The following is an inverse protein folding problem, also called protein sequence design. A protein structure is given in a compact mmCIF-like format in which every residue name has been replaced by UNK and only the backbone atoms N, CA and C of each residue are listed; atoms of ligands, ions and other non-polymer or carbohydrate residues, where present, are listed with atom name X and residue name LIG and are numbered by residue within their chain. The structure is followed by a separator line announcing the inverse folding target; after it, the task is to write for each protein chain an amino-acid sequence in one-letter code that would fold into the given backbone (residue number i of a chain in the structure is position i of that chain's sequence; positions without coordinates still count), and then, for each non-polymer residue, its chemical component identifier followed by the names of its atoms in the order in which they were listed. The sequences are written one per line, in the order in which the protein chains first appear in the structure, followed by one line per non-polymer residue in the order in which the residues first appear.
data_IF_286989405890
#
_entry.id   IF_286989405890
#
_cell.length_a   1.000
_cell.length_b   1.000
_cell.length_c   1.000
_cell.angle_alpha   90.00
_cell.angle_beta   90.00
_cell.angle_gamma   90.00
#
_symmetry.space_group_name_H-M   'P 1'
#
loop_
_entity.id
_entity.type
_entity.pdbx_description
1 polymer ?
#
# COMPACT_ATOMS: atom_id res chain seq x y z
N UNK A 1 21.76 -7.45 67.29
CA UNK A 1 22.57 -6.72 66.55
C UNK A 1 22.50 -6.78 64.85
N UNK A 2 21.08 -5.94 64.54
CA UNK A 2 20.81 -5.60 62.80
C UNK A 2 20.67 -4.50 62.98
N UNK A 3 21.40 -3.74 62.51
CA UNK A 3 21.55 -2.65 61.58
C UNK A 3 20.58 -2.96 60.49
N UNK A 4 19.87 -2.53 60.09
CA UNK A 4 19.20 -2.26 58.73
C UNK A 4 19.07 -1.14 58.40
N UNK A 5 21.14 -0.63 57.89
CA UNK A 5 21.23 0.28 56.69
C UNK A 5 20.37 0.51 55.60
N UNK A 6 19.31 1.28 55.03
CA UNK A 6 19.47 2.00 53.71
C UNK A 6 19.23 3.12 53.93
N UNK A 7 19.16 4.30 54.15
CA UNK A 7 18.38 5.55 53.72
C UNK A 7 18.68 5.71 52.06
N UNK A 8 17.65 5.11 51.58
CA UNK A 8 17.85 5.49 50.08
C UNK A 8 17.70 6.92 49.97
N UNK A 9 18.16 7.64 49.50
CA UNK A 9 18.07 8.93 48.65
C UNK A 9 16.94 8.96 47.75
N UNK A 10 15.86 9.27 48.43
CA UNK A 10 14.57 9.40 47.11
C UNK A 10 14.92 10.22 46.43
N UNK A 11 15.37 10.44 45.28
CA UNK A 11 14.92 11.46 44.14
C UNK A 11 13.67 12.79 44.43
N UNK A 12 14.75 13.71 44.64
CA UNK A 12 13.95 14.61 45.21
C UNK A 12 12.26 14.84 44.08
N UNK A 13 12.53 14.43 43.21
CA UNK A 13 11.02 13.97 41.97
C UNK A 13 10.26 13.27 42.84
N UNK A 14 10.66 12.07 43.36
CA UNK A 14 10.05 11.16 43.80
C UNK A 14 9.08 11.94 45.37
N UNK A 15 10.33 12.41 46.03
CA UNK A 15 9.55 13.49 46.98
C UNK A 15 8.63 14.13 47.15
N UNK A 16 8.47 15.01 45.62
CA UNK A 16 7.63 15.98 45.33
C UNK A 16 6.55 15.39 45.04
N UNK A 17 6.67 14.42 43.61
CA UNK A 17 5.87 13.92 43.56
C UNK A 17 4.37 12.99 44.57
N UNK A 18 4.97 12.51 45.82
CA UNK A 18 4.21 12.34 46.84
C UNK A 18 3.73 13.44 47.45
N UNK A 19 4.69 14.72 47.56
CA UNK A 19 3.71 16.05 48.09
C UNK A 19 2.49 16.03 47.49
N UNK A 20 2.84 16.30 46.04
CA UNK A 20 1.31 16.62 45.04
C UNK A 20 0.75 15.81 44.99
N UNK A 21 0.86 14.09 45.38
CA UNK A 21 -0.59 13.22 45.44
C UNK A 21 -0.77 13.29 46.68
N UNK A 22 -0.44 13.53 47.57
CA UNK A 22 -1.18 13.90 49.06
C UNK A 22 -1.82 14.72 49.36
N UNK A 23 -2.08 16.39 48.59
CA UNK A 23 -2.13 17.14 48.42
C UNK A 23 -3.63 17.08 47.62
N UNK A 24 -4.42 17.08 48.31
CA UNK A 24 -6.11 16.69 47.92
C UNK A 24 -6.80 17.65 46.86
N UNK A 25 -6.14 18.89 47.26
CA UNK A 25 -6.43 19.90 46.04
C UNK A 25 -6.05 19.29 44.57
N UNK A 26 -4.53 19.53 44.75
CA UNK A 26 -3.46 19.68 43.48
C UNK A 26 -3.95 18.00 43.15
N UNK A 27 -4.33 16.58 43.45
CA UNK A 27 -4.66 15.50 42.89
C UNK A 27 -6.28 15.66 42.19
N UNK A 28 -6.82 16.22 43.08
CA UNK A 28 -8.18 16.57 42.21
C UNK A 28 -8.02 17.29 40.90
N UNK A 29 -7.20 18.18 40.47
CA UNK A 29 -7.25 19.16 39.53
C UNK A 29 -6.79 18.24 38.76
N UNK A 30 -5.23 17.20 38.83
CA UNK A 30 -4.53 16.76 37.95
C UNK A 30 -5.97 15.57 37.65
N UNK A 31 -6.58 14.49 38.11
CA UNK A 31 -7.35 14.32 37.97
C UNK A 31 -8.57 14.56 36.92
N UNK A 32 -9.11 15.73 37.34
CA UNK A 32 -9.83 16.31 36.37
C UNK A 32 -9.13 16.97 35.66
N UNK A 33 -8.44 17.53 35.42
CA UNK A 33 -7.54 17.53 33.73
C UNK A 33 -7.62 16.54 32.93
N UNK A 34 -6.50 15.53 33.47
CA UNK A 34 -6.17 14.00 32.57
C UNK A 34 -8.10 13.57 32.14
N UNK A 35 -9.07 13.63 33.17
CA UNK A 35 -10.48 13.35 32.39
C UNK A 35 -11.09 14.07 31.12
N UNK A 36 -10.91 15.21 31.49
CA UNK A 36 -11.00 16.23 30.16
C UNK A 36 -10.35 16.23 29.19
N UNK A 37 -9.21 15.95 28.99
CA UNK A 37 -7.82 15.60 28.39
C UNK A 37 -8.25 14.28 27.46
N UNK A 38 -8.22 13.14 27.89
CA UNK A 38 -8.85 12.26 27.95
C UNK A 38 -10.20 11.99 26.69
N UNK A 39 -11.23 13.09 27.58
CA UNK A 39 -12.59 12.84 26.70
C UNK A 39 -12.45 13.95 25.82
N UNK A 40 -11.63 14.61 25.63
CA UNK A 40 -11.04 15.58 24.42
C UNK A 40 -10.57 14.74 22.85
N UNK A 41 -9.63 13.89 23.78
CA UNK A 41 -8.77 13.44 22.68
C UNK A 41 -9.71 11.79 21.62
N UNK A 42 -10.65 11.54 22.67
CA UNK A 42 -11.74 10.51 22.26
C UNK A 42 -12.73 11.58 21.05
N UNK A 43 -12.74 12.16 21.42
CA UNK A 43 -13.81 13.30 20.53
C UNK A 43 -12.82 13.33 19.09
N UNK A 44 -11.82 14.24 19.69
CA UNK A 44 -11.02 15.21 18.31
C UNK A 44 -10.66 13.94 17.39
N UNK A 45 -10.49 13.00 17.46
CA UNK A 45 -10.14 11.53 16.79
C UNK A 45 -11.23 11.48 15.73
N UNK A 46 -12.34 11.81 15.85
CA UNK A 46 -13.17 11.13 14.70
C UNK A 46 -13.80 12.16 13.63
N UNK A 47 -13.06 11.94 12.94
CA UNK A 47 -13.51 12.78 11.48
C UNK A 47 -14.89 13.41 11.07
N UNK A 48 -15.75 13.14 11.94
CA UNK A 48 -17.33 13.71 11.99
C UNK A 48 -17.08 15.16 12.41
N UNK A 49 -16.25 15.59 13.20
CA UNK A 49 -15.99 16.36 14.57
C UNK A 49 -14.84 17.32 14.04
N UNK A 50 -15.59 18.32 12.92
CA UNK A 50 -14.75 18.83 12.63
C UNK A 50 -15.06 20.49 13.32
N UNK A 51 -14.36 21.46 13.40
CA UNK A 51 -13.89 22.78 13.69
C UNK A 51 -13.55 23.79 12.40
N UNK A 52 -15.00 24.89 12.72
CA UNK A 52 -14.45 26.19 11.63
C UNK A 52 -13.62 27.09 12.43
N UNK A 53 -12.96 28.10 12.05
CA UNK A 53 -12.20 28.60 12.87
C UNK A 53 -12.29 29.27 14.16
N UNK A 54 -13.92 30.16 13.97
CA UNK A 54 -14.99 30.29 15.05
C UNK A 54 -15.13 29.88 16.11
N UNK A 55 -15.61 28.30 16.10
CA UNK A 55 -15.56 26.85 16.71
C UNK A 55 -14.05 26.79 17.55
N UNK A 56 -13.23 26.94 16.82
CA UNK A 56 -12.10 26.36 17.45
C UNK A 56 -11.35 27.62 18.15
N UNK A 57 -11.51 28.57 18.04
CA UNK A 57 -11.02 29.90 18.98
C UNK A 57 -12.02 29.99 20.06
N UNK A 58 -12.97 29.66 20.31
CA UNK A 58 -14.22 29.46 21.61
C UNK A 58 -13.76 27.93 22.36
N UNK A 59 -13.61 27.02 21.85
CA UNK A 59 -13.40 26.31 22.30
C UNK A 59 -12.50 26.49 23.86
N UNK A 60 -12.91 26.25 24.90
CA UNK A 60 -11.94 26.26 26.07
C UNK A 60 -10.65 25.43 26.16
N UNK A 61 -10.59 24.33 25.80
CA UNK A 61 -9.77 23.32 25.95
C UNK A 61 -8.88 22.77 24.54
N UNK A 62 -8.85 23.92 23.37
CA UNK A 62 -8.29 23.52 22.27
C UNK A 62 -7.16 23.11 22.52
N UNK A 63 -6.28 23.87 23.60
CA UNK A 63 -4.58 23.25 23.47
C UNK A 63 -4.67 21.82 24.15
N UNK A 64 -6.20 20.77 24.35
CA UNK A 64 -5.90 19.39 24.70
C UNK A 64 -6.07 18.68 23.39
N UNK A 65 -6.09 19.37 22.05
CA UNK A 65 -6.12 18.53 21.16
C UNK A 65 -4.92 17.96 19.98
N UNK A 66 -5.24 17.05 20.39
CA UNK A 66 -4.00 16.27 19.48
C UNK A 66 -4.54 16.18 18.28
N UNK A 67 -5.42 15.35 17.70
CA UNK A 67 -5.86 15.23 16.25
C UNK A 67 -7.07 16.60 16.10
N UNK A 68 -6.90 17.43 15.10
CA UNK A 68 -7.67 18.66 14.78
C UNK A 68 -7.86 17.93 13.54
N UNK A 69 -9.66 18.27 13.28
CA UNK A 69 -10.11 18.57 11.95
C UNK A 69 -10.57 19.52 11.52
N UNK A 70 -10.50 20.67 10.61
CA UNK A 70 -10.73 21.87 10.36
C UNK A 70 -11.46 21.59 8.97
N UNK A 71 -12.62 22.30 9.01
CA UNK A 71 -13.74 22.42 8.20
C UNK A 71 -14.50 23.43 7.82
N UNK A 72 -15.58 23.28 7.11
CA UNK A 72 -16.49 24.59 6.71
C UNK A 72 -17.51 24.84 7.88
N UNK A 73 -18.44 23.24 7.97
CA UNK A 73 -19.30 23.28 8.73
C UNK A 73 -19.42 23.82 10.66
N UNK A 74 -17.63 23.52 10.78
CA UNK A 74 -17.66 23.59 12.36
C UNK A 74 -17.83 22.16 13.47
N UNK A 75 -18.17 22.75 14.79
CA UNK A 75 -18.86 21.88 15.95
C UNK A 75 -20.18 21.80 15.89
N UNK A 76 -21.05 21.21 15.66
CA UNK A 76 -22.58 21.08 15.81
C UNK A 76 -22.69 20.54 17.30
N UNK A 77 -22.01 20.03 18.08
CA UNK A 77 -22.03 19.88 19.58
C UNK A 77 -21.39 19.82 20.61
N UNK A 78 -21.29 20.55 21.86
CA UNK A 78 -20.43 20.54 22.90
C UNK A 78 -19.98 19.32 23.08
N UNK A 79 -18.60 18.90 23.03
CA UNK A 79 -17.92 17.78 23.52
C UNK A 79 -17.87 17.25 24.66
N UNK A 80 -17.89 18.07 25.91
CA UNK A 80 -18.06 18.13 26.76
C UNK A 80 -19.28 17.83 27.44
N UNK A 81 -20.46 19.15 27.11
CA UNK A 81 -21.79 19.24 28.31
C UNK A 81 -22.84 18.40 26.95
N UNK A 82 -22.27 17.51 25.60
CA UNK A 82 -23.08 17.17 25.08
C UNK A 82 -24.38 17.91 24.13
N UNK A 83 -24.76 19.16 24.59
CA UNK A 83 -25.33 20.27 24.25
C UNK A 83 -25.34 20.44 22.44
N UNK A 84 -26.19 20.70 21.63
CA UNK A 84 -26.54 20.71 20.30
C UNK A 84 -25.91 22.34 20.63
N UNK A 85 -24.29 22.91 19.80
CA UNK A 85 -24.26 24.31 19.47
C UNK A 85 -25.48 25.05 18.68
N UNK A 86 -26.57 25.51 18.79
CA UNK A 86 -27.61 25.71 17.49
C UNK A 86 -26.63 26.86 16.96
N UNK A 87 -26.60 26.22 15.32
CA UNK A 87 -25.93 27.33 14.08
C UNK A 87 -26.27 28.57 14.22
N UNK A 88 -24.97 29.18 14.39
CA UNK A 88 -25.05 30.55 13.98
C UNK A 88 -24.05 30.87 12.37
N UNK A 89 -23.51 29.42 12.05
CA UNK A 89 -22.89 29.19 10.47
C UNK A 89 -24.37 29.84 9.60
N UNK A 90 -23.76 31.53 9.17
CA UNK A 90 -24.48 32.18 7.99
C UNK A 90 -23.47 31.30 7.36
N UNK A 91 -24.27 30.30 6.33
CA UNK A 91 -23.59 29.75 4.95
C UNK A 91 -22.57 30.77 4.00
N UNK A 92 -22.58 32.29 4.17
CA UNK A 92 -21.67 33.09 3.43
C UNK A 92 -20.40 33.43 4.59
N UNK A 93 -19.87 32.97 5.23
CA UNK A 93 -18.89 33.79 6.30
C UNK A 93 -17.97 32.13 6.62
N UNK A 94 -17.70 30.95 6.04
CA UNK A 94 -16.50 30.05 6.39
C UNK A 94 -15.67 29.75 5.40
N UNK A 95 -15.59 30.88 4.40
CA UNK A 95 -14.80 30.50 3.19
C UNK A 95 -13.12 31.56 3.31
N UNK A 96 -13.04 31.83 4.86
CA UNK A 96 -11.93 32.58 4.80
C UNK A 96 -10.43 31.57 5.29
N UNK A 97 -9.14 31.83 4.30
CA UNK A 97 -8.01 31.40 4.71
C UNK A 97 -7.88 31.30 6.11
N UNK A 98 -7.52 30.26 6.64
CA UNK A 98 -6.65 29.75 8.19
C UNK A 98 -5.48 30.85 8.57
N UNK A 99 -5.95 31.50 9.97
CA UNK A 99 -5.12 32.58 10.38
C UNK A 99 -3.79 31.96 11.27
N UNK A 100 -2.79 32.73 10.80
CA UNK A 100 -1.50 32.23 11.14
C UNK A 100 -1.97 32.17 12.50
N UNK A 101 -1.13 31.15 13.46
CA UNK A 101 -1.60 31.01 15.27
C UNK A 101 -2.64 30.66 15.36
N UNK A 102 -3.56 30.26 14.52
CA UNK A 102 -4.75 29.64 15.10
C UNK A 102 -4.89 28.55 15.21
N UNK A 103 -4.14 27.27 15.31
CA UNK A 103 -4.03 25.79 15.25
C UNK A 103 -3.17 25.67 16.60
N UNK A 104 -3.59 24.98 17.37
CA UNK A 104 -2.95 24.99 19.04
C UNK A 104 -1.48 24.12 18.88
N UNK A 105 -0.75 24.83 19.77
CA UNK A 105 0.64 23.66 19.60
C UNK A 105 0.99 22.88 19.51
N UNK A 106 -0.40 22.24 20.58
CA UNK A 106 -0.64 21.15 20.96
C UNK A 106 -0.59 19.78 19.84
N UNK A 107 -1.09 20.40 18.85
CA UNK A 107 -1.84 19.51 17.48
C UNK A 107 -0.49 18.54 17.16
N UNK A 108 -0.92 17.20 17.09
CA UNK A 108 0.14 16.13 16.02
C UNK A 108 -0.35 15.73 15.16
N UNK A 109 -1.34 15.91 14.69
CA UNK A 109 -2.40 15.24 13.17
C UNK A 109 -3.32 16.32 13.35
N UNK A 110 -3.43 16.87 11.79
CA UNK A 110 -3.90 18.33 11.35
C UNK A 110 -4.90 17.39 9.99
N UNK A 111 -6.20 17.45 10.29
CA UNK A 111 -6.37 17.44 8.86
C UNK A 111 -7.45 18.90 8.52
N UNK A 112 -6.97 19.01 6.98
CA UNK A 112 -7.76 20.64 6.42
C UNK A 112 -8.74 20.41 5.62
N UNK A 113 -9.59 20.36 5.93
CA UNK A 113 -11.16 20.03 4.68
C UNK A 113 -11.66 21.36 4.32
N UNK A 114 -11.04 22.25 3.52
CA UNK A 114 -11.24 23.07 3.06
C UNK A 114 -10.27 23.86 1.89
N UNK A 115 -10.85 23.91 0.71
CA UNK A 115 -10.40 24.50 -0.67
C UNK A 115 -9.57 25.88 -0.44
N UNK A 116 -8.88 26.21 0.44
CA UNK A 116 -8.32 27.44 0.25
C UNK A 116 -6.48 27.30 0.95
N UNK A 117 -5.83 28.58 0.26
CA UNK A 117 -4.15 28.31 0.23
C UNK A 117 -4.11 28.73 1.60
N UNK A 118 -2.60 27.50 1.96
CA UNK A 118 -2.39 27.44 2.95
C UNK A 118 -1.03 28.51 3.46
N UNK A 119 -1.04 29.43 4.29
CA UNK A 119 0.15 30.46 4.35
C UNK A 119 1.14 29.58 4.90
N UNK A 120 2.24 30.21 4.68
CA UNK A 120 3.51 30.14 5.81
C UNK A 120 3.30 30.43 7.34
N UNK A 121 3.85 29.29 8.10
CA UNK A 121 3.59 29.60 9.53
C UNK A 121 2.08 29.27 10.09
N UNK A 122 1.54 28.49 9.26
CA UNK A 122 -0.42 28.38 9.72
C UNK A 122 0.46 26.85 10.42
N UNK A 123 0.64 25.97 9.90
CA UNK A 123 0.89 24.61 10.40
C UNK A 123 2.00 24.65 11.90
N UNK A 124 1.53 24.56 12.32
CA UNK A 124 2.67 24.21 13.77
C UNK A 124 3.59 22.75 13.54
N UNK A 125 4.70 23.52 14.31
CA UNK A 125 5.68 22.49 13.88
C UNK A 125 5.63 21.25 15.37
N UNK A 126 4.74 20.89 15.43
CA UNK A 126 4.06 19.71 16.58
C UNK A 126 3.70 18.71 15.26
N UNK A 127 3.27 19.30 14.71
CA UNK A 127 2.39 18.27 13.64
C UNK A 127 3.18 17.12 12.50
N UNK A 128 3.03 16.35 12.98
CA UNK A 128 3.57 14.86 12.34
C UNK A 128 2.93 14.42 10.92
N UNK A 129 1.31 14.37 10.84
CA UNK A 129 0.36 14.00 10.29
C UNK A 129 -0.08 15.17 9.79
N UNK A 130 -0.10 15.20 8.39
CA UNK A 130 -1.06 16.03 7.92
C UNK A 130 -2.04 16.03 6.41
N UNK A 131 -3.19 15.98 6.91
CA UNK A 131 -4.74 15.43 5.50
C UNK A 131 -5.11 16.55 4.75
N UNK A 132 -5.13 16.41 3.69
CA UNK A 132 -6.31 17.66 2.88
C UNK A 132 -7.42 16.78 2.38
N UNK A 133 -8.49 17.42 2.84
CA UNK A 133 -9.75 17.29 2.39
C UNK A 133 -10.01 16.64 1.45
N UNK A 134 -11.04 16.21 0.98
CA UNK A 134 -11.07 15.58 -0.73
C UNK A 134 -11.16 16.67 -1.53
N UNK A 135 -11.96 17.93 -1.20
CA UNK A 135 -11.90 18.71 -2.08
C UNK A 135 -10.65 19.92 -2.76
N UNK A 136 -9.75 19.52 -1.59
CA UNK A 136 -8.59 20.47 -1.62
C UNK A 136 -7.88 20.67 -3.10
N UNK A 137 -7.44 21.48 -3.72
CA UNK A 137 -6.82 21.75 -5.17
C UNK A 137 -6.20 23.09 -5.39
N UNK A 138 -5.63 23.24 -3.90
CA UNK A 138 -4.63 24.74 -3.49
C UNK A 138 -3.05 23.91 -3.95
N UNK A 139 -2.41 25.22 -4.75
CA UNK A 139 -1.28 25.44 -4.83
C UNK A 139 -0.64 25.22 -3.22
N UNK A 140 0.75 24.58 -2.99
CA UNK A 140 1.38 24.44 -2.06
C UNK A 140 2.91 25.12 -2.15
N UNK A 141 3.06 26.27 -1.69
CA UNK A 141 3.89 27.56 -2.13
C UNK A 141 5.31 26.69 -0.78
N UNK A 142 6.45 26.54 -1.29
CA UNK A 142 7.97 26.53 -0.96
C UNK A 142 7.49 27.19 0.13
N UNK A 143 8.53 26.02 1.24
CA UNK A 143 8.38 26.33 2.87
C UNK A 143 7.28 26.70 3.65
N UNK A 144 5.92 26.28 2.82
CA UNK A 144 4.60 26.40 3.73
C UNK A 144 5.01 25.74 5.28
N UNK A 145 4.74 24.10 4.45
CA UNK A 145 4.98 22.56 5.19
C UNK A 145 6.12 22.41 5.88
N UNK A 146 5.95 22.54 7.26
CA UNK A 146 6.91 22.12 8.45
C UNK A 146 7.65 20.94 8.05
N UNK A 147 9.04 21.12 8.39
CA UNK A 147 9.79 19.81 8.15
C UNK A 147 9.46 18.45 9.37
N UNK A 148 8.70 18.92 10.25
CA UNK A 148 8.59 17.96 11.41
C UNK A 148 7.63 17.07 10.87
N UNK A 149 6.84 17.08 9.43
CA UNK A 149 5.52 16.26 9.04
C UNK A 149 6.50 14.96 8.33
N UNK A 150 6.07 13.57 8.86
CA UNK A 150 6.17 12.32 8.33
C UNK A 150 5.27 11.97 7.00
N UNK A 151 4.00 12.15 7.64
CA UNK A 151 2.98 12.05 6.39
C UNK A 151 2.35 13.09 5.74
N UNK A 152 2.41 13.03 4.46
CA UNK A 152 1.05 13.55 4.07
C UNK A 152 0.37 13.46 2.89
N UNK A 153 -0.88 13.45 2.98
CA UNK A 153 -2.08 13.32 2.20
C UNK A 153 -2.76 13.99 1.51
N UNK A 154 -2.83 14.04 0.37
CA UNK A 154 -3.42 15.28 -0.62
C UNK A 154 -4.95 14.94 -0.77
N UNK A 155 -6.08 15.27 -0.75
CA UNK A 155 -7.61 15.03 -0.89
C UNK A 155 -7.29 14.42 -2.53
N UNK A 156 -8.33 13.87 -2.83
CA UNK A 156 -8.76 13.00 -4.17
C UNK A 156 -8.64 14.66 -5.56
N UNK A 157 -9.03 15.20 -5.27
CA UNK A 157 -9.43 16.28 -6.26
C UNK A 157 -7.74 17.08 -6.41
N UNK A 158 -7.12 16.84 -5.61
CA UNK A 158 -5.43 17.75 -6.03
C UNK A 158 -5.00 17.21 -6.96
N UNK A 159 -4.69 18.06 -8.13
CA UNK A 159 -4.14 18.24 -9.44
C UNK A 159 -2.71 19.42 -9.62
N UNK A 160 -2.62 19.86 -8.64
CA UNK A 160 -1.14 21.33 -8.87
C UNK A 160 -0.08 20.54 -8.77
N UNK A 161 0.87 21.95 -9.57
CA UNK A 161 2.35 21.41 -9.54
C UNK A 161 2.86 21.31 -8.39
N UNK A 162 3.68 20.19 -8.34
CA UNK A 162 4.52 20.20 -6.74
C UNK A 162 5.73 21.02 -7.39
N UNK A 163 6.27 21.94 -6.70
CA UNK A 163 7.22 22.45 -7.20
C UNK A 163 8.82 22.18 -5.62
N UNK A 164 9.88 22.39 -6.41
CA UNK A 164 11.13 22.15 -5.21
C UNK A 164 10.71 23.04 -3.74
N UNK A 165 11.37 22.35 -2.74
CA UNK A 165 11.23 22.67 -1.68
C UNK A 165 9.93 22.82 -0.90
N UNK A 166 8.53 22.16 -1.49
CA UNK A 166 7.10 22.35 -1.53
C UNK A 166 6.97 21.04 -0.44
N UNK A 167 7.65 20.22 -0.41
CA UNK A 167 7.31 19.11 0.55
C UNK A 167 8.24 19.09 1.53
N UNK A 168 7.82 18.46 2.58
CA UNK A 168 8.52 18.62 3.72
C UNK A 168 9.97 17.73 3.68
N UNK A 169 11.06 18.29 4.27
CA UNK A 169 12.29 17.30 3.91
C UNK A 169 12.43 15.71 4.60
N UNK A 170 11.78 15.63 5.72
CA UNK A 170 11.39 14.28 6.78
C UNK A 170 10.55 13.24 6.60
N UNK A 171 9.95 13.54 5.15
CA UNK A 171 8.49 12.82 4.54
C UNK A 171 8.46 12.05 4.57
N UNK A 172 8.46 10.65 5.05
CA UNK A 172 8.19 9.34 4.96
C UNK A 172 7.12 8.79 4.60
N UNK A 173 6.19 9.36 4.05
CA UNK A 173 5.02 8.85 3.37
C UNK A 173 3.94 10.35 2.49
N UNK A 174 4.21 9.71 1.55
CA UNK A 174 3.26 11.02 0.37
C UNK A 174 2.16 10.49 -0.33
N UNK A 175 1.08 10.67 0.03
CA UNK A 175 -0.18 10.21 -0.82
C UNK A 175 -0.38 11.52 -1.81
N UNK A 176 -0.29 11.17 -3.27
CA UNK A 176 -1.08 12.20 -3.77
C UNK A 176 -2.21 11.71 -4.53
N UNK A 177 -3.10 12.89 -4.36
CA UNK A 177 -4.24 12.63 -4.56
C UNK A 177 -5.17 12.20 -5.56
N UNK A 178 -5.92 10.93 -6.03
CA UNK A 178 -6.70 10.40 -6.67
C UNK A 178 -5.88 10.86 -8.49
N UNK A 179 -6.45 12.47 -8.31
CA UNK A 179 -6.42 12.80 -9.87
C UNK A 179 -5.17 13.72 -9.85
N UNK A 180 -4.37 13.43 -8.88
CA UNK A 180 -3.00 13.96 -9.64
C UNK A 180 -1.95 13.51 -10.94
N UNK A 181 -1.76 14.23 -11.90
CA UNK A 181 -1.50 14.43 -13.01
C UNK A 181 -0.46 15.08 -13.78
N UNK A 182 0.11 15.77 -12.81
CA UNK A 182 1.42 16.62 -12.99
C UNK A 182 2.53 16.31 -13.32
N UNK A 183 3.64 16.63 -14.10
CA UNK A 183 4.84 15.83 -14.30
C UNK A 183 5.52 15.89 -12.53
N UNK A 184 6.66 14.69 -12.39
CA UNK A 184 7.54 14.98 -11.49
C UNK A 184 9.05 15.57 -11.57
N UNK A 185 9.25 16.17 -11.53
CA UNK A 185 10.90 17.47 -11.82
C UNK A 185 11.64 16.84 -10.74
N UNK A 186 12.47 16.97 -11.33
CA UNK A 186 13.82 16.72 -10.43
C UNK A 186 13.96 17.70 -9.18
N UNK A 187 14.67 16.62 -8.16
CA UNK A 187 14.62 17.48 -6.67
C UNK A 187 13.26 17.84 -5.91
N UNK A 188 12.24 17.78 -6.55
CA UNK A 188 10.91 17.89 -6.10
C UNK A 188 10.54 16.82 -5.09
N UNK A 189 10.95 15.44 -4.98
CA UNK A 189 10.78 14.01 -4.35
C UNK A 189 11.58 14.25 -3.12
N UNK A 190 11.36 14.52 -1.90
CA UNK A 190 12.32 14.69 -0.91
C UNK A 190 13.30 12.72 -0.68
N UNK A 191 14.28 12.87 0.02
CA UNK A 191 15.29 12.08 -0.24
C UNK A 191 14.84 11.32 1.22
N UNK A 192 13.81 11.06 1.69
CA UNK A 192 13.48 10.75 3.14
C UNK A 192 12.11 9.54 2.37
N UNK A 193 11.80 9.81 0.94
CA UNK A 193 10.37 8.60 0.85
C UNK A 193 11.17 7.18 0.15
N UNK A 194 11.00 5.91 1.18
CA UNK A 194 11.23 4.63 0.70
C UNK A 194 10.41 3.86 -0.28
N UNK A 195 8.69 4.17 0.31
CA UNK A 195 7.69 4.05 -0.68
C UNK A 195 7.02 4.86 -1.50
N UNK A 196 7.00 4.88 -2.57
CA UNK A 196 5.78 5.59 -3.02
C UNK A 196 4.83 5.20 -4.16
N UNK A 197 3.50 5.17 -3.91
CA UNK A 197 2.39 5.31 -4.87
C UNK A 197 2.05 6.51 -5.57
N UNK A 198 2.14 6.32 -6.87
CA UNK A 198 1.54 7.23 -7.64
C UNK A 198 -0.06 7.04 -8.00
N UNK A 199 -0.54 8.07 -8.22
CA UNK A 199 -1.89 8.15 -7.92
C UNK A 199 -2.79 7.41 -9.19
N UNK A 200 -3.55 7.25 -9.58
CA UNK A 200 -4.60 6.69 -10.57
C UNK A 200 -4.59 6.99 -11.71
N UNK A 201 -4.72 8.47 -11.83
CA UNK A 201 -4.76 9.04 -12.77
C UNK A 201 -3.54 9.14 -13.47
N UNK A 202 -2.22 9.31 -12.58
CA UNK A 202 -0.80 9.76 -13.33
C UNK A 202 -0.63 9.43 -14.63
N UNK A 203 -0.42 9.64 -15.37
CA UNK A 203 -0.24 9.60 -16.79
C UNK A 203 1.11 9.97 -17.13
N UNK A 204 2.00 10.87 -16.98
CA UNK A 204 3.53 11.59 -16.76
C UNK A 204 4.44 10.85 -17.03
N UNK A 205 5.61 10.98 -18.06
CA UNK A 205 6.65 10.50 -17.94
C UNK A 205 7.20 10.73 -16.97
N UNK A 206 8.04 9.64 -16.46
CA UNK A 206 9.23 9.71 -15.67
C UNK A 206 10.61 10.22 -16.20
N UNK A 207 11.14 11.09 -16.16
CA UNK A 207 12.17 11.65 -16.45
C UNK A 207 13.32 10.66 -15.58
N UNK A 208 14.57 10.73 -15.95
CA UNK A 208 16.25 10.69 -14.87
C UNK A 208 16.30 11.71 -13.85
N UNK A 209 16.57 11.17 -13.12
CA UNK A 209 16.63 12.06 -11.44
C UNK A 209 15.43 12.55 -10.95
N UNK A 210 14.17 11.87 -11.26
CA UNK A 210 13.11 12.56 -11.02
C UNK A 210 12.28 12.08 -9.77
N UNK A 211 12.78 10.54 -9.91
CA UNK A 211 12.56 9.74 -8.57
C UNK A 211 13.30 10.01 -7.46
N UNK A 212 13.24 10.00 -5.45
CA UNK A 212 14.71 10.24 -5.31
C UNK A 212 15.40 8.65 -5.06
N UNK A 213 16.42 8.14 -4.87
CA UNK A 213 17.39 7.53 -4.81
C UNK A 213 17.31 6.67 -3.52
N UNK A 214 16.78 7.56 -2.90
CA UNK A 214 15.89 6.22 -1.40
C UNK A 214 14.72 5.71 -1.51
N UNK A 215 13.91 5.59 -2.55
CA UNK A 215 13.46 4.80 -2.68
C UNK A 215 13.41 3.11 -3.39
N UNK A 216 12.58 2.48 -2.55
CA UNK A 216 13.03 0.78 -2.33
C UNK A 216 11.35 0.18 -2.68
N UNK A 217 10.76 0.75 -3.26
CA UNK A 217 9.41 0.37 -3.52
C UNK A 217 8.82 1.41 -4.60
N UNK A 218 7.93 1.02 -5.65
CA UNK A 218 7.42 2.09 -6.57
C UNK A 218 6.34 1.44 -6.95
N UNK A 219 4.71 2.43 -6.78
CA UNK A 219 3.61 1.29 -7.40
C UNK A 219 3.43 2.82 -8.38
N UNK A 220 3.25 2.02 -9.71
CA UNK A 220 2.55 2.98 -10.57
C UNK A 220 0.73 2.71 -10.34
N UNK A 221 -0.09 3.75 -10.67
CA UNK A 221 -1.46 4.15 -10.60
C UNK A 221 -1.87 3.70 -12.19
N UNK A 222 -3.39 3.37 -11.40
CA UNK A 222 -3.83 2.44 -12.70
C UNK A 222 -3.88 3.26 -14.52
N UNK A 223 -3.90 4.53 -14.78
CA UNK A 223 -3.71 4.90 -16.01
C UNK A 223 -2.69 5.25 -16.52
N UNK A 224 -1.11 5.15 -15.86
CA UNK A 224 -0.01 5.03 -16.02
C UNK A 224 0.00 4.39 -17.58
N UNK A 225 0.96 4.60 -18.47
CA UNK A 225 1.02 4.19 -19.33
C UNK A 225 2.09 4.26 -20.58
N UNK A 226 3.05 5.13 -20.40
CA UNK A 226 4.38 5.61 -20.96
C UNK A 226 5.12 5.16 -20.54
N UNK A 227 6.35 5.21 -21.91
CA UNK A 227 7.02 4.42 -22.44
C UNK A 227 7.89 4.69 -21.26
N UNK A 228 8.81 3.70 -21.08
CA UNK A 228 10.06 3.81 -20.12
C UNK A 228 11.44 4.55 -20.40
N UNK A 229 11.77 5.07 -19.77
CA UNK A 229 13.25 5.86 -20.31
C UNK A 229 14.23 4.87 -19.28
N UNK A 230 15.46 4.58 -20.02
CA UNK A 230 16.79 4.20 -19.97
C UNK A 230 17.14 4.89 -18.12
N UNK A 231 17.43 4.85 -16.89
CA UNK A 231 17.86 5.44 -15.76
C UNK A 231 16.31 6.03 -15.35
N UNK A 232 15.28 5.82 -15.87
CA UNK A 232 14.11 6.46 -15.38
C UNK A 232 13.70 5.97 -13.58
N UNK A 233 14.28 4.75 -13.33
CA UNK A 233 13.84 4.04 -12.30
C UNK A 233 14.88 3.84 -11.34
N UNK A 234 15.05 4.49 -10.10
CA UNK A 234 16.10 4.48 -8.99
C UNK A 234 16.69 3.13 -8.95
N UNK A 235 18.15 3.00 -9.16
CA UNK A 235 18.56 1.25 -8.95
C UNK A 235 18.79 0.79 -7.45
N UNK A 236 17.67 1.23 -6.48
CA UNK A 236 17.68 0.66 -5.52
C UNK A 236 16.08 0.64 -4.92
N UNK A 237 15.35 0.39 -5.87
CA UNK A 237 13.96 0.23 -6.36
C UNK A 237 13.95 -1.85 -5.94
N UNK A 238 13.88 -2.07 -4.94
CA UNK A 238 13.20 -3.95 -5.38
C UNK A 238 11.97 -4.42 -5.69
N UNK A 239 11.00 -3.41 -5.56
CA UNK A 239 9.72 -3.92 -5.30
C UNK A 239 8.98 -2.73 -6.63
N UNK A 240 8.75 -3.46 -8.29
CA UNK A 240 7.94 -2.58 -9.06
C UNK A 240 6.64 -3.06 -9.35
N UNK A 241 5.98 -2.39 -9.31
CA UNK A 241 4.28 -2.55 -9.50
C UNK A 241 3.70 -1.63 -10.70
N UNK A 242 3.42 -2.05 -12.29
CA UNK A 242 3.36 -1.21 -13.17
C UNK A 242 1.70 -1.54 -12.96
N UNK A 243 1.29 -0.35 -13.52
CA UNK A 243 -0.19 0.33 -13.69
C UNK A 243 -1.12 -0.36 -14.24
N UNK A 244 -2.17 -0.51 -14.30
CA UNK A 244 -3.47 -1.64 -15.14
C UNK A 244 -3.55 -1.12 -16.57
N UNK A 245 -3.09 0.22 -16.78
CA UNK A 245 -3.58 0.58 -18.03
C UNK A 245 -2.11 0.15 -18.63
N UNK A 246 -0.84 -0.08 -17.98
CA UNK A 246 0.48 0.13 -18.65
C UNK A 246 0.43 -1.01 -19.95
N UNK A 247 0.70 -0.78 -21.20
CA UNK A 247 0.64 -1.66 -21.93
C UNK A 247 1.71 -0.86 -23.59
N UNK A 248 3.47 -0.94 -22.70
CA UNK A 248 4.68 -0.57 -23.10
C UNK A 248 5.61 -1.64 -23.59
N UNK A 249 5.93 -1.83 -24.78
CA UNK A 249 7.05 -2.80 -24.71
C UNK A 249 8.08 -2.84 -23.87
N UNK A 250 8.65 -3.65 -22.40
CA UNK A 250 9.72 -3.50 -21.73
C UNK A 250 10.89 -4.23 -22.44
N UNK A 251 11.84 -3.03 -22.67
CA UNK A 251 13.08 -3.30 -23.40
C UNK A 251 14.10 -3.72 -22.41
N UNK A 252 15.01 -4.46 -23.14
CA UNK A 252 16.16 -4.52 -21.76
C UNK A 252 16.67 -3.73 -21.18
N UNK A 253 17.08 -3.81 -19.94
CA UNK A 253 17.76 -3.14 -19.38
C UNK A 253 16.96 -1.82 -18.51
N UNK A 254 15.51 -1.43 -18.30
CA UNK A 254 14.74 -0.65 -18.62
C UNK A 254 14.66 -0.91 -17.08
N UNK A 255 13.91 -2.26 -16.87
CA UNK A 255 14.01 -2.64 -15.38
C UNK A 255 15.15 -3.21 -14.83
N UNK A 256 15.70 -1.84 -13.28
CA UNK A 256 17.00 -1.83 -12.45
C UNK A 256 17.16 -3.49 -11.97
N UNK A 257 18.69 -3.64 -12.06
CA UNK A 257 18.54 -5.09 -11.51
C UNK A 257 18.73 -5.10 -10.17
N UNK A 258 18.21 -4.03 -9.31
CA UNK A 258 17.66 -4.63 -7.97
C UNK A 258 16.24 -4.95 -7.70
N UNK A 259 15.49 -4.92 -8.67
CA UNK A 259 14.03 -5.52 -8.56
C UNK A 259 14.02 -7.03 -8.42
N UNK A 260 13.49 -7.20 -6.94
CA UNK A 260 13.34 -8.62 -6.71
C UNK A 260 11.69 -8.94 -7.10
N UNK A 261 11.01 -8.01 -6.76
CA UNK A 261 9.54 -8.43 -7.24
C UNK A 261 8.94 -7.60 -7.85
N UNK A 262 8.95 -8.30 -9.18
CA UNK A 262 8.27 -7.61 -10.28
C UNK A 262 6.67 -8.24 -10.74
N UNK A 263 5.30 -6.76 -10.83
CA UNK A 263 4.31 -7.19 -10.78
C UNK A 263 3.70 -5.94 -12.37
N UNK A 264 3.36 -6.96 -13.07
CA UNK A 264 2.97 -6.13 -14.37
C UNK A 264 1.60 -6.46 -14.01
N UNK A 265 0.21 -5.92 -14.45
CA UNK A 265 -1.34 -5.78 -13.82
C UNK A 265 -1.70 -5.48 -14.57
N UNK A 266 -3.13 -5.38 -15.42
CA UNK A 266 -4.01 -5.31 -16.18
C UNK A 266 -4.31 -5.46 -17.43
N UNK A 267 -4.04 -4.29 -18.45
CA UNK A 267 -3.98 -4.56 -19.70
C UNK A 267 -2.83 -4.45 -20.88
N UNK A 268 -1.69 -5.30 -19.59
CA UNK A 268 0.12 -5.65 -20.50
C UNK A 268 0.11 -6.65 -21.27
N UNK A 269 -0.21 -6.65 -22.89
CA UNK A 269 -0.09 -7.74 -23.79
C UNK A 269 0.90 -7.98 -24.62
N UNK A 270 2.31 -6.56 -24.27
CA UNK A 270 3.09 -6.88 -25.25
C UNK A 270 4.24 -8.63 -24.86
N UNK A 271 4.91 -8.81 -26.22
CA UNK A 271 5.67 -9.95 -25.75
C UNK A 271 6.51 -9.37 -24.94
N UNK A 272 7.45 -9.97 -23.88
CA UNK A 272 8.52 -9.92 -23.69
C UNK A 272 10.00 -10.05 -24.14
N UNK A 273 11.02 -9.18 -24.42
CA UNK A 273 12.00 -9.27 -24.34
C UNK A 273 13.18 -10.75 -24.18
N UNK A 274 14.29 -10.89 -24.57
CA UNK A 274 15.16 -11.51 -23.83
C UNK A 274 16.19 -10.75 -22.89
N UNK A 275 16.57 -10.86 -21.85
CA UNK A 275 16.68 -10.02 -21.07
C UNK A 275 16.05 -8.86 -20.59
N UNK A 276 14.47 -8.41 -20.86
CA UNK A 276 13.87 -7.17 -20.61
C UNK A 276 13.12 -7.76 -19.02
N UNK A 277 13.49 -8.58 -18.17
CA UNK A 277 13.30 -9.00 -17.10
C UNK A 277 14.81 -9.46 -16.18
N UNK A 278 14.88 -8.56 -15.27
CA UNK A 278 16.38 -8.83 -14.55
C UNK A 278 16.78 -10.36 -13.85
N UNK A 279 17.89 -10.75 -14.02
CA UNK A 279 18.55 -11.95 -13.14
C UNK A 279 18.27 -11.56 -11.49
N UNK A 280 18.03 -10.23 -11.20
CA UNK A 280 17.54 -10.17 -9.53
C UNK A 280 16.17 -10.77 -9.80
N UNK A 281 15.63 -11.10 -9.88
CA UNK A 281 13.51 -11.25 -10.45
C UNK A 281 13.45 -12.33 -9.32
N UNK A 282 12.89 -12.40 -8.04
CA UNK A 282 12.42 -13.64 -7.69
C UNK A 282 11.31 -14.04 -7.93
N UNK A 283 10.34 -12.62 -7.34
CA UNK A 283 8.71 -13.25 -7.69
C UNK A 283 8.72 -12.26 -8.78
N UNK A 284 7.96 -13.07 -10.21
CA UNK A 284 7.45 -12.00 -11.20
C UNK A 284 5.61 -12.84 -11.02
N UNK A 285 5.26 -11.18 -11.39
CA UNK A 285 3.62 -11.53 -11.25
C UNK A 285 3.02 -10.93 -11.95
N UNK A 286 2.59 -11.59 -13.57
CA UNK A 286 2.21 -11.20 -14.80
C UNK A 286 0.43 -11.22 -14.48
N UNK A 287 -0.19 -10.15 -14.46
CA UNK A 287 -1.99 -10.50 -14.42
C UNK A 287 -2.18 -10.03 -15.19
N UNK A 288 -4.13 -9.93 -15.51
CA UNK A 288 -4.73 -9.10 -16.65
C UNK A 288 -4.48 -9.94 -18.04
N UNK A 289 -4.45 -8.91 -19.18
CA UNK A 289 -4.47 -9.30 -20.42
C UNK A 289 -3.84 -10.18 -20.62
N UNK A 290 -2.49 -10.37 -20.65
CA UNK A 290 -1.07 -11.41 -21.16
C UNK A 290 -2.06 -12.51 -21.71
N UNK A 291 -1.23 -12.60 -22.94
CA UNK A 291 -1.25 -13.83 -23.57
C UNK A 291 -0.36 -14.11 -25.04
N UNK A 292 0.62 -13.81 -24.78
CA UNK A 292 1.81 -13.44 -25.25
C UNK A 292 2.59 -14.94 -25.57
N UNK A 293 3.03 -15.58 -26.51
CA UNK A 293 3.89 -17.11 -26.42
C UNK A 293 5.01 -16.65 -25.40
N UNK A 294 5.67 -17.46 -24.79
CA UNK A 294 6.72 -17.80 -23.93
C UNK A 294 7.67 -17.91 -24.76
N UNK A 295 9.21 -17.54 -24.64
CA UNK A 295 10.20 -18.35 -25.65
C UNK A 295 11.62 -18.40 -24.35
N UNK A 296 11.95 -20.03 -24.60
CA UNK A 296 13.30 -20.19 -23.71
C UNK A 296 13.88 -19.00 -23.48
N UNK A 297 14.02 -18.64 -22.05
CA UNK A 297 14.79 -17.75 -21.83
C UNK A 297 14.98 -16.09 -21.26
N UNK A 298 13.25 -16.20 -21.51
CA UNK A 298 12.46 -14.94 -21.61
C UNK A 298 12.61 -14.97 -19.88
N UNK A 299 12.04 -15.64 -19.15
CA UNK A 299 11.80 -15.79 -17.94
C UNK A 299 12.84 -16.09 -17.22
N UNK A 300 13.83 -15.51 -16.39
CA UNK A 300 15.12 -15.63 -16.03
C UNK A 300 15.11 -16.95 -14.91
N UNK A 301 15.76 -17.22 -14.85
CA UNK A 301 16.15 -18.75 -13.94
C UNK A 301 16.42 -18.43 -12.18
N UNK A 302 16.46 -17.18 -12.11
CA UNK A 302 16.38 -16.60 -10.39
C UNK A 302 14.88 -16.32 -9.94
N UNK A 303 14.07 -16.97 -10.70
CA UNK A 303 12.72 -16.43 -10.40
C UNK A 303 12.35 -17.61 -9.45
N UNK A 304 11.71 -17.63 -8.35
CA UNK A 304 10.95 -18.83 -7.54
C UNK A 304 9.63 -18.67 -7.43
N UNK A 305 8.83 -17.60 -8.10
CA UNK A 305 7.58 -17.65 -8.11
C UNK A 305 7.19 -17.13 -9.04
N UNK A 306 6.59 -17.87 -9.67
CA UNK A 306 6.04 -17.33 -11.09
C UNK A 306 4.17 -17.30 -11.17
N UNK A 307 3.57 -16.52 -11.47
CA UNK A 307 2.73 -16.00 -11.65
C UNK A 307 1.52 -15.44 -12.72
N UNK A 308 1.04 -16.28 -13.50
CA UNK A 308 0.06 -15.85 -15.13
C UNK A 308 -0.88 -16.02 -14.32
N UNK A 309 -1.85 -14.78 -14.25
CA UNK A 309 -2.94 -14.62 -13.10
C UNK A 309 -4.76 -15.29 -14.16
N UNK A 310 -4.97 -13.82 -15.20
CA UNK A 310 -6.01 -14.17 -15.86
C UNK A 310 -6.52 -14.77 -17.28
N UNK A 311 -5.72 -14.01 -17.88
CA UNK A 311 -6.35 -14.28 -19.84
C UNK A 311 -4.66 -15.24 -20.44
N UNK A 312 -3.74 -15.61 -19.86
CA UNK A 312 -2.63 -16.88 -20.31
C UNK A 312 -3.38 -18.02 -20.60
N UNK A 313 -3.34 -18.29 -21.99
CA UNK A 313 -3.22 -19.42 -22.99
C UNK A 313 -2.64 -19.92 -23.57
N UNK A 314 -1.65 -19.24 -24.01
CA UNK A 314 -0.56 -20.29 -24.73
C UNK A 314 0.32 -21.13 -24.39
N UNK A 315 0.40 -21.82 -25.13
CA UNK A 315 0.97 -23.40 -25.33
C UNK A 315 2.62 -22.82 -24.36
N UNK A 316 3.03 -23.79 -23.17
CA UNK A 316 4.13 -23.80 -22.64
C UNK A 316 5.24 -25.48 -22.86
N UNK A 317 5.72 -24.80 -23.79
CA UNK A 317 6.46 -26.16 -23.96
C UNK A 317 8.16 -26.14 -23.38
N UNK A 318 8.47 -27.45 -23.44
CA UNK A 318 9.69 -28.02 -22.66
C UNK A 318 10.95 -26.63 -22.55
N UNK A 319 10.88 -26.21 -21.80
CA UNK A 319 12.29 -25.02 -20.97
C UNK A 319 11.98 -23.74 -21.32
N UNK A 320 10.50 -23.75 -21.72
CA UNK A 320 9.78 -22.38 -22.02
C UNK A 320 9.58 -21.70 -20.30
N UNK A 321 9.06 -22.36 -19.16
CA UNK A 321 9.28 -22.59 -17.74
C UNK A 321 11.01 -22.74 -17.32
N UNK A 322 11.91 -21.50 -16.73
CA UNK A 322 13.25 -22.18 -16.59
C UNK A 322 12.89 -23.02 -14.95
N UNK A 323 14.20 -23.40 -14.74
CA UNK A 323 14.88 -24.30 -13.52
C UNK A 323 14.71 -23.67 -12.74
N UNK A 324 14.06 -23.58 -11.38
CA UNK A 324 14.46 -22.98 -10.08
C UNK A 324 13.10 -22.53 -9.54
N UNK A 325 11.97 -22.28 -10.57
CA UNK A 325 10.66 -21.96 -9.74
C UNK A 325 10.10 -22.88 -9.24
N UNK A 326 9.40 -22.73 -8.02
CA UNK A 326 9.25 -23.62 -6.99
C UNK A 326 7.45 -23.83 -6.64
N UNK A 327 7.37 -21.58 -7.04
CA UNK A 327 5.65 -22.14 -6.56
C UNK A 327 5.38 -21.71 -8.44
N UNK A 328 4.63 -21.93 -9.18
CA UNK A 328 3.78 -21.99 -10.68
C UNK A 328 2.76 -21.76 -10.17
N UNK A 329 1.77 -20.69 -10.32
CA UNK A 329 0.66 -20.48 -11.08
C UNK A 329 0.37 -19.94 -12.37
N UNK A 330 -0.38 -20.67 -13.46
CA UNK A 330 -1.20 -20.98 -14.66
C UNK A 330 -2.53 -20.51 -14.67
N UNK A 331 -2.52 -19.17 -15.42
CA UNK A 331 -3.30 -18.56 -15.35
C UNK A 331 -4.68 -18.49 -15.52
N UNK A 332 -6.37 -18.08 -14.93
CA UNK A 332 -7.33 -18.92 -14.92
C UNK A 332 -8.12 -19.52 -16.38
N UNK A 333 -7.61 -18.77 -17.10
CA UNK A 333 -7.74 -18.82 -18.36
C UNK A 333 -7.36 -20.04 -19.31
N UNK A 334 -6.20 -20.74 -18.49
CA UNK A 334 -5.14 -21.72 -19.19
C UNK A 334 -5.93 -23.02 -19.87
N UNK A 335 -6.03 -23.47 -20.55
CA UNK A 335 -6.71 -25.06 -21.07
C UNK A 335 -6.22 -25.43 -22.13
N UNK A 336 -4.33 -25.42 -22.56
CA UNK A 336 -3.71 -26.07 -23.37
C UNK A 336 -3.12 -27.51 -22.44
N UNK A 337 -2.66 -28.02 -23.81
CA UNK A 337 -2.29 -29.24 -23.11
C UNK A 337 -0.84 -29.37 -22.42
N UNK A 338 -0.63 -29.88 -21.52
CA UNK A 338 0.96 -29.71 -21.32
C UNK A 338 1.67 -31.14 -21.77
N UNK A 339 3.32 -30.88 -22.05
CA UNK A 339 3.78 -32.18 -22.31
C UNK A 339 4.45 -32.18 -21.57
N UNK A 340 5.20 -33.87 -21.48
CA UNK A 340 6.57 -33.65 -20.53
C UNK A 340 7.54 -32.87 -20.21
N UNK A 341 7.85 -32.49 -19.37
CA UNK A 341 8.79 -31.93 -18.92
C UNK A 341 8.35 -30.27 -19.04
N UNK A 342 7.17 -29.74 -19.81
CA UNK A 342 6.48 -28.70 -19.90
C UNK A 342 6.58 -27.77 -17.97
N UNK A 343 6.14 -28.51 -17.05
CA UNK A 343 6.83 -27.86 -16.05
C UNK A 343 7.86 -28.75 -15.49
N UNK A 344 9.20 -27.68 -14.92
CA UNK A 344 10.15 -28.25 -14.46
C UNK A 344 9.91 -29.37 -12.88
N UNK A 345 11.22 -29.82 -13.10
CA UNK A 345 11.24 -30.86 -11.58
C UNK A 345 11.49 -30.23 -10.23
N UNK A 346 12.41 -28.30 -10.54
CA UNK A 346 12.20 -27.93 -9.17
C UNK A 346 10.59 -27.14 -8.99
N UNK A 347 9.78 -27.92 -9.74
CA UNK A 347 8.07 -27.11 -8.97
C UNK A 347 7.74 -28.08 -7.82
N UNK A 348 7.35 -27.30 -6.78
CA UNK A 348 6.80 -28.08 -5.05
C UNK A 348 5.73 -27.46 -5.40
N UNK A 349 4.88 -26.16 -5.89
CA UNK A 349 3.30 -25.62 -5.44
C UNK A 349 2.91 -25.12 -6.80
N UNK A 350 2.18 -26.17 -7.65
CA UNK A 350 1.25 -25.68 -8.89
C UNK A 350 -0.01 -25.15 -9.05
N UNK A 351 -0.41 -24.70 -9.56
CA UNK A 351 -1.39 -24.03 -9.64
C UNK A 351 -2.36 -24.14 -10.98
N UNK A 352 -3.19 -24.84 -11.65
CA UNK A 352 -3.69 -24.76 -12.91
C UNK A 352 -5.01 -24.40 -12.90
N UNK A 353 -5.30 -23.26 -13.48
CA UNK A 353 -6.21 -21.86 -13.50
C UNK A 353 -7.36 -22.91 -13.71
N UNK A 354 -8.40 -21.96 -13.66
CA UNK A 354 -10.12 -22.46 -13.12
C UNK A 354 -10.59 -23.06 -14.40
N UNK A 355 -9.82 -22.71 -15.62
CA UNK A 355 -10.52 -23.01 -16.36
C UNK A 355 -9.60 -24.38 -17.40
N UNK A 356 -8.79 -25.29 -16.83
CA UNK A 356 -7.88 -26.09 -17.24
C UNK A 356 -8.71 -27.50 -17.25
N UNK A 357 -9.03 -28.19 -18.42
CA UNK A 357 -9.58 -29.29 -18.56
C UNK A 357 -8.89 -30.40 -19.61
N UNK A 358 -7.69 -30.09 -19.58
CA UNK A 358 -6.41 -31.20 -20.42
C UNK A 358 -5.91 -32.26 -19.40
N UNK A 359 -5.36 -33.07 -19.64
CA UNK A 359 -5.21 -34.43 -19.15
C UNK A 359 -3.91 -33.98 -18.67
N UNK A 360 -3.90 -35.03 -17.18
CA UNK A 360 -2.56 -34.56 -16.65
C UNK A 360 -1.64 -35.67 -16.27
N UNK A 361 -1.91 -36.34 -16.79
CA UNK A 361 -1.16 -38.18 -16.85
C UNK A 361 0.60 -37.57 -17.55
N UNK A 362 1.32 -38.02 -16.30
CA UNK A 362 2.70 -38.17 -16.76
C UNK A 362 3.12 -36.72 -17.28
N UNK A 363 2.83 -35.53 -16.78
CA UNK A 363 3.46 -34.45 -17.39
C UNK A 363 3.07 -33.55 -15.86
N UNK A 364 2.83 -33.78 -14.66
CA UNK A 364 3.29 -33.13 -13.43
C UNK A 364 4.52 -33.33 -12.84
N UNK A 365 5.77 -32.86 -12.37
CA UNK A 365 7.10 -33.52 -11.87
C UNK A 365 6.63 -34.17 -10.35
N UNK A 366 7.19 -35.09 -10.03
CA UNK A 366 7.45 -35.70 -8.79
C UNK A 366 8.08 -34.83 -7.45
N UNK A 367 8.09 -33.69 -8.11
CA UNK A 367 8.69 -32.41 -7.10
C UNK A 367 7.19 -31.79 -6.41
N UNK A 368 6.21 -32.18 -7.01
CA UNK A 368 5.24 -31.53 -6.96
C UNK A 368 4.76 -31.90 -5.76
N UNK A 369 4.58 -30.95 -4.54
CA UNK A 369 3.45 -31.11 -3.26
C UNK A 369 2.43 -30.96 -3.16
N UNK A 370 1.98 -29.70 -3.32
CA UNK A 370 0.92 -28.93 -3.41
C UNK A 370 0.39 -28.80 -5.01
N UNK A 371 -0.80 -29.65 -5.05
CA UNK A 371 -1.44 -29.26 -6.63
C UNK A 371 -2.93 -28.13 -6.32
N UNK A 372 -3.30 -27.42 -7.11
CA UNK A 372 -4.39 -26.97 -7.11
C UNK A 372 -4.85 -26.71 -8.64
N UNK A 373 -6.37 -26.82 -8.15
CA UNK A 373 -7.17 -27.24 -9.99
C UNK A 373 -8.98 -27.29 -9.48
N UNK A 374 -8.93 -26.58 -10.51
CA UNK A 374 -10.66 -25.86 -10.39
C UNK A 374 -11.34 -27.14 -10.57
N UNK A 375 -12.75 -26.71 -9.70
CA UNK A 375 -13.65 -27.84 -9.70
C UNK A 375 -14.61 -28.12 -10.79
N UNK A 376 -14.58 -27.28 -11.69
CA UNK A 376 -14.56 -27.49 -13.36
C UNK A 376 -13.75 -28.51 -14.05
N UNK A 377 -12.65 -28.55 -13.38
CA UNK A 377 -12.16 -29.80 -14.08
C UNK A 377 -13.03 -31.55 -14.09
N UNK A 378 -13.11 -31.74 -15.37
CA UNK A 378 -14.29 -32.78 -15.76
C UNK A 378 -13.69 -33.51 -16.42
N UNK A 379 -12.71 -33.44 -17.13
CA UNK A 379 -11.70 -34.44 -17.61
C UNK A 379 -11.10 -35.30 -17.39
N UNK A 380 -11.47 -36.56 -17.15
CA UNK A 380 -10.83 -37.91 -17.11
C UNK A 380 -10.03 -38.30 -16.29
N UNK A 381 -10.39 -38.03 -14.54
CA UNK A 381 -10.01 -38.38 -13.71
C UNK A 381 -10.16 -40.12 -13.15
N UNK A 382 -11.83 -39.98 -13.74
CA UNK A 382 -12.67 -41.50 -13.20
C UNK A 382 -12.39 -42.61 -13.84
N UNK A 383 -11.19 -42.55 -15.10
CA UNK A 383 -11.29 -44.06 -15.79
C UNK A 383 -9.70 -44.11 -15.33
N UNK A 384 -8.22 -44.05 -14.87
CA UNK A 384 -7.32 -44.02 -14.76
C UNK A 384 -6.41 -43.70 -13.38
N UNK A 385 -6.81 -44.27 -12.28
CA UNK A 385 -6.04 -43.66 -11.24
C UNK A 385 -4.70 -43.96 -10.79
N UNK A 386 -4.08 -44.32 -11.82
CA UNK A 386 -2.56 -44.63 -11.39
C UNK A 386 -1.49 -43.63 -11.81
N UNK A 387 -1.89 -42.40 -12.41
CA UNK A 387 -1.04 -41.31 -13.14
C UNK A 387 -0.57 -40.45 -12.54
N UNK A 388 -1.44 -39.70 -11.09
CA UNK A 388 -0.67 -38.74 -10.39
C UNK A 388 0.52 -39.22 -10.03
N UNK A 389 1.85 -38.09 -9.42
CA UNK A 389 2.54 -38.05 -8.66
C UNK A 389 2.06 -38.35 -7.34
N UNK A 390 2.35 -39.57 -6.54
CA UNK A 390 2.18 -39.92 -5.75
C UNK A 390 2.93 -39.32 -4.30
N UNK A 391 3.49 -37.81 -4.68
CA UNK A 391 4.38 -36.88 -4.19
C UNK A 391 3.63 -35.69 -3.47
N UNK A 392 2.46 -35.72 -3.74
CA UNK A 392 1.40 -34.86 -3.95
C UNK A 392 1.06 -35.03 -2.27
N UNK A 393 1.30 -34.29 -1.53
CA UNK A 393 0.85 -33.86 -0.05
C UNK A 393 -0.73 -33.58 0.09
N UNK A 394 -0.81 -32.17 -1.04
CA UNK A 394 -1.92 -31.61 -0.23
C UNK A 394 -2.79 -30.99 -2.10
N UNK A 395 -3.87 -31.18 -2.11
CA UNK A 395 -4.62 -31.02 -3.48
C UNK A 395 -5.77 -29.72 -2.64
N UNK A 396 -5.87 -28.64 -3.41
CA UNK A 396 -6.75 -27.33 -3.05
C UNK A 396 -7.64 -27.76 -4.70
N UNK A 397 -8.66 -27.91 -3.88
CA UNK A 397 -10.15 -27.85 -5.23
C UNK A 397 -10.38 -26.52 -4.79
N UNK A 398 -10.36 -25.09 -6.45
CA UNK A 398 -11.46 -24.42 -6.34
C UNK A 398 -12.33 -24.25 -6.57
N UNK A 399 -13.69 -23.84 -6.42
CA UNK A 399 -15.21 -23.71 -6.85
C UNK A 399 -16.82 -24.36 -6.07
N UNK A 400 -17.37 -24.30 -6.96
CA UNK A 400 -18.74 -25.20 -6.86
C UNK A 400 -18.76 -26.28 -6.78
N UNK A 401 -19.24 -27.36 -6.52
CA UNK A 401 -19.47 -28.52 -6.07
C UNK A 401 -20.35 -29.47 -6.96
N UNK A 402 -19.98 -30.05 -7.71
CA UNK A 402 -21.09 -31.15 -8.35
C UNK A 402 -21.05 -32.63 -8.58
N UNK A 403 -19.67 -32.97 -8.19
CA UNK A 403 -18.75 -34.11 -8.18
C UNK A 403 -18.74 -35.12 -6.87
N UNK A 404 -18.84 -36.04 -6.76
CA UNK A 404 -18.85 -37.27 -5.78
C UNK A 404 -17.29 -37.23 -6.33
N UNK A 405 -16.72 -36.59 -5.48
CA UNK A 405 -14.88 -37.07 -5.39
C UNK A 405 -14.70 -38.40 -4.71
N UNK A 406 -14.47 -39.24 -5.89
CA UNK A 406 -14.17 -40.56 -5.33
C UNK A 406 -12.84 -40.78 -4.58
N UNK A 407 -12.44 -41.70 -4.09
CA UNK A 407 -11.52 -42.09 -2.55
C UNK A 407 -9.99 -42.45 -3.21
N UNK A 408 -9.77 -40.99 -4.51
CA UNK A 408 -8.97 -40.80 -5.19
C UNK A 408 -7.20 -40.38 -4.81
N UNK A 409 -7.29 -39.66 -3.26
CA UNK A 409 -5.98 -39.88 -2.61
C UNK A 409 -6.31 -40.02 -1.34
N UNK A 410 -6.48 -41.01 -1.32
CA UNK A 410 -6.19 -41.86 0.40
C UNK A 410 -5.28 -41.32 1.17
N UNK A 411 -4.04 -40.86 0.35
CA UNK A 411 -2.89 -40.21 1.39
C UNK A 411 -2.58 -38.69 1.34
N UNK A 412 -3.37 -37.70 0.74
CA UNK A 412 -3.19 -36.53 0.76
C UNK A 412 -4.03 -35.43 1.13
N UNK A 413 -3.69 -34.51 1.57
CA UNK A 413 -4.78 -33.55 2.46
C UNK A 413 -5.48 -32.86 1.18
N UNK A 414 -6.53 -32.80 1.29
CA UNK A 414 -7.77 -31.98 0.43
C UNK A 414 -8.04 -31.02 1.42
N UNK A 415 -7.97 -29.93 0.49
CA UNK A 415 -8.75 -28.69 1.02
C UNK A 415 -9.59 -27.70 -0.24
N UNK A 416 -10.75 -27.99 0.23
CA UNK A 416 -11.90 -27.65 -0.23
C UNK A 416 -12.48 -25.44 -0.35
N UNK A 417 -11.86 -24.78 -0.89
CA UNK A 417 -12.06 -23.69 -0.51
C UNK A 417 -13.43 -23.39 -1.48
N UNK A 418 -14.36 -22.39 -0.65
CA UNK A 418 -15.57 -21.95 -0.97
C UNK A 418 -15.87 -20.95 -2.17
#
# INVERSE_FOLDING_TARGET
MFKISKIVECDDNENLFFKVFRNKYLRFNISRQLKLYQKINKFSSNEINSFNIDTLNNFPYRDYLLDLHIGVFGLSVDPIKGTILLDKCQSDKCDYPIPVNCIPSSVIKLTINIDRPILMNVIPSKVKSLNFGYCFNQIIEPFTLPDTIETLNFGCMFNQEIKRDCLPKNLKTLFLGYLYDKPIAKDVLPNSITSLKLSNNFNQPIEKDSLPSSLNELIFGNKWNQKFKKNSIPSNVTILKLGYKFDQIIKPGIIPPSVTDLCIQGQYNKPFLLDSIPNSVKKLTIEGRYNQMLKPGIIPSSVTNLCFSNSFNQPLDPGYIPFGISTLYIGNNFNQPLKKNSIPDSVTSLALGNSFNQPIIDVIPQSVRILSISSLYNNHIISETTKIPNSIETIIIAGKFNITLPNLFSNSKLILLK
#
